data_IF_394932627221
#
_entry.id   IF_394932627221
#
_cell.length_a   1.000
_cell.length_b   1.000
_cell.length_c   1.000
_cell.angle_alpha   90.00
_cell.angle_beta   90.00
_cell.angle_gamma   90.00
#
_symmetry.space_group_name_H-M   'P 1'
#
loop_
_entity.id
_entity.type
_entity.pdbx_description
1 polymer ?
#
# COMPACT_ATOMS: atom_id res chain seq x y z
N UNK A 1 24.90 27.89 4.33
CA UNK A 1 23.27 27.16 3.95
C UNK A 1 22.67 26.82 4.87
N UNK A 2 21.84 27.49 5.71
CA UNK A 2 20.75 27.18 6.35
C UNK A 2 19.48 26.44 5.88
N UNK A 3 19.79 25.38 6.19
CA UNK A 3 18.77 24.44 6.01
C UNK A 3 17.66 24.52 6.90
N UNK A 4 16.47 24.60 6.48
CA UNK A 4 15.49 24.72 7.62
C UNK A 4 14.02 23.71 7.12
N UNK A 5 14.12 23.21 7.92
CA UNK A 5 12.29 22.43 7.71
C UNK A 5 11.33 23.03 7.67
N UNK A 6 10.50 22.67 6.88
CA UNK A 6 9.09 23.68 6.88
C UNK A 6 7.80 22.58 7.20
N UNK A 7 6.92 22.92 7.95
CA UNK A 7 6.25 21.91 8.14
C UNK A 7 5.12 22.46 6.51
N UNK A 8 4.58 21.24 5.56
CA UNK A 8 4.24 21.75 4.40
C UNK A 8 2.16 21.21 4.75
N UNK A 9 2.13 19.74 5.60
CA UNK A 9 0.84 19.41 5.64
C UNK A 9 0.56 18.17 6.85
N UNK A 10 -0.41 17.98 7.22
CA UNK A 10 -0.72 17.38 8.14
C UNK A 10 -1.30 16.00 8.02
N UNK A 11 -1.27 15.19 8.50
CA UNK A 11 -2.26 13.66 7.87
C UNK A 11 -2.94 13.42 8.80
N UNK A 12 -3.98 13.38 8.66
CA UNK A 12 -5.44 12.96 9.76
C UNK A 12 -4.99 11.64 10.07
N UNK A 13 -5.80 11.37 10.95
CA UNK A 13 -6.55 9.66 11.59
C UNK A 13 -5.35 8.69 11.61
N UNK A 14 -4.26 9.19 11.79
CA UNK A 14 -3.57 8.05 11.66
C UNK A 14 -3.07 6.65 12.66
N UNK A 15 -3.80 6.72 13.36
CA UNK A 15 -4.56 5.84 14.41
C UNK A 15 -4.81 4.99 13.57
N UNK A 16 -6.01 5.15 12.86
CA UNK A 16 -7.30 4.65 12.13
C UNK A 16 -6.40 3.88 10.67
N UNK A 17 -5.43 4.67 9.91
CA UNK A 17 -4.77 3.92 9.64
C UNK A 17 -3.88 3.08 9.75
N UNK A 18 -2.84 3.21 10.84
CA UNK A 18 -2.58 1.78 11.38
C UNK A 18 -3.15 0.85 11.82
N UNK A 19 -4.19 1.22 12.39
CA UNK A 19 -4.90 -0.40 13.35
C UNK A 19 -5.70 -0.78 11.82
N UNK A 20 -5.73 -0.14 10.73
CA UNK A 20 -6.20 -0.87 9.86
C UNK A 20 -5.57 -1.86 8.54
N UNK A 21 -4.14 -1.11 8.73
CA UNK A 21 -2.99 -2.04 7.93
C UNK A 21 -2.49 -3.13 8.62
N UNK A 22 -2.76 -3.16 10.30
CA UNK A 22 -1.89 -3.53 11.18
C UNK A 22 -3.09 -4.69 11.72
N UNK A 23 -4.68 -4.46 11.71
CA UNK A 23 -5.35 -5.67 11.65
C UNK A 23 -4.80 -7.13 10.62
N UNK A 24 -4.78 -7.97 11.25
CA UNK A 24 -4.29 -9.10 10.92
C UNK A 24 -5.19 -10.14 10.56
N UNK A 25 -5.18 -10.62 9.01
CA UNK A 25 -6.60 -11.51 8.53
C UNK A 25 -6.98 -12.61 9.57
N UNK A 26 -7.44 -12.39 10.77
CA UNK A 26 -7.17 -13.86 11.96
C UNK A 26 -8.75 -14.34 11.51
N UNK A 27 -9.41 -13.72 10.43
CA UNK A 27 -10.29 -14.92 10.60
C UNK A 27 -10.83 -15.67 9.01
N UNK A 28 -9.92 -16.39 8.99
CA UNK A 28 -9.91 -17.59 7.64
C UNK A 28 -8.89 -18.69 8.17
N UNK A 29 -9.64 -19.88 9.48
CA UNK A 29 -10.15 -20.84 9.83
C UNK A 29 -10.22 -20.84 11.50
N UNK A 30 -11.61 -21.15 11.53
CA UNK A 30 -12.44 -21.17 12.92
C UNK A 30 -13.75 -21.84 11.86
N UNK A 31 -13.12 -22.91 11.82
CA UNK A 31 -14.68 -23.66 11.07
C UNK A 31 -14.97 -25.16 11.65
N UNK A 32 -15.95 -24.37 12.61
CA UNK A 32 -16.46 -24.97 13.81
C UNK A 32 -17.20 -26.56 13.32
N UNK A 33 -15.82 -28.09 13.24
CA UNK A 33 -16.25 -29.20 13.22
C UNK A 33 -16.44 -29.89 14.42
N UNK A 34 -17.25 -29.37 15.91
CA UNK A 34 -17.39 -30.56 17.05
C UNK A 34 -18.54 -31.76 16.54
N UNK A 35 -17.58 -32.53 15.84
CA UNK A 35 -18.78 -34.12 15.76
C UNK A 35 -17.84 -35.18 16.76
N UNK A 36 -18.28 -35.11 17.81
CA UNK A 36 -18.39 -36.29 18.22
C UNK A 36 -17.98 -37.55 17.35
N UNK A 37 -16.98 -38.44 17.55
CA UNK A 37 -17.53 -40.12 17.43
C UNK A 37 -15.95 -40.36 18.66
N UNK A 38 -16.94 -41.17 19.50
CA UNK A 38 -15.99 -42.21 20.20
C UNK A 38 -15.38 -43.47 19.41
N UNK A 39 -14.62 -43.85 19.83
CA UNK A 39 -13.70 -44.81 19.19
C UNK A 39 -12.40 -45.41 20.58
N UNK A 40 -12.76 -46.30 21.22
CA UNK A 40 -12.05 -46.87 21.88
C UNK A 40 -10.84 -47.22 21.30
N UNK A 41 -9.34 -47.36 21.98
CA UNK A 41 -8.30 -47.86 21.52
C UNK A 41 -7.26 -47.56 22.66
N UNK A 42 -6.96 -48.25 23.65
CA UNK A 42 -6.23 -48.55 24.58
C UNK A 42 -4.99 -49.07 24.06
N UNK A 43 -3.82 -49.38 24.85
CA UNK A 43 -2.70 -49.40 24.99
C UNK A 43 -1.64 -48.63 24.01
N UNK A 44 -0.62 -48.11 25.04
CA UNK A 44 0.50 -48.84 26.00
C UNK A 44 1.08 -48.00 27.19
N UNK A 45 0.88 -48.41 28.19
CA UNK A 45 2.14 -47.28 29.38
C UNK A 45 3.56 -48.18 29.39
N UNK A 46 4.62 -46.94 29.00
CA UNK A 46 5.55 -47.19 29.76
C UNK A 46 6.53 -45.87 29.41
N UNK A 47 6.84 -45.08 29.97
CA UNK A 47 8.06 -45.33 31.04
C UNK A 47 9.25 -44.48 30.27
N UNK A 48 8.81 -43.14 30.91
CA UNK A 48 10.78 -41.96 30.68
C UNK A 48 10.55 -41.08 31.52
N UNK A 49 11.08 -41.34 32.69
CA UNK A 49 11.63 -40.17 33.74
C UNK A 49 11.07 -39.04 34.33
N UNK A 50 11.31 -39.61 35.62
CA UNK A 50 10.40 -39.09 37.10
C UNK A 50 12.02 -37.90 36.75
N UNK A 51 11.27 -36.45 37.73
CA UNK A 51 12.24 -35.59 38.40
C UNK A 51 11.48 -35.05 38.87
N UNK A 52 11.05 -35.67 40.55
CA UNK A 52 10.25 -34.71 41.51
C UNK A 52 11.11 -34.39 41.96
N UNK A 53 11.45 -32.72 42.41
CA UNK A 53 11.11 -32.09 43.61
C UNK A 53 11.00 -30.50 43.94
N UNK A 54 9.75 -30.30 44.49
CA UNK A 54 9.46 -29.56 45.71
C UNK A 54 9.28 -27.75 45.14
N UNK A 55 8.18 -27.45 45.21
CA UNK A 55 7.54 -26.13 45.70
C UNK A 55 8.67 -25.16 46.37
N UNK A 56 8.99 -24.19 46.03
CA UNK A 56 9.53 -23.04 46.67
C UNK A 56 9.03 -21.68 45.90
N UNK A 57 8.04 -20.99 46.50
CA UNK A 57 7.95 -19.85 45.82
C UNK A 57 8.68 -18.49 47.12
N UNK A 58 9.53 -18.01 45.86
CA UNK A 58 10.28 -16.54 46.23
C UNK A 58 9.72 -15.87 44.80
N UNK A 59 9.45 -14.66 45.30
CA UNK A 59 9.12 -13.62 44.81
C UNK A 59 10.05 -12.37 43.76
N UNK A 60 9.49 -12.30 42.51
CA UNK A 60 10.60 -12.57 41.20
C UNK A 60 9.94 -11.67 39.92
N UNK A 61 9.89 -10.22 40.28
CA UNK A 61 9.38 -9.37 39.05
C UNK A 61 9.29 -9.91 37.93
N UNK A 62 8.60 -10.22 37.20
CA UNK A 62 8.35 -10.38 35.51
C UNK A 62 8.82 -9.12 35.33
N UNK A 63 9.95 -9.12 34.23
CA UNK A 63 10.19 -8.08 33.33
C UNK A 63 8.79 -7.95 32.37
N UNK A 64 8.48 -6.50 32.31
CA UNK A 64 7.21 -6.12 31.47
C UNK A 64 7.49 -6.64 30.02
N UNK A 65 6.26 -7.35 29.77
CA UNK A 65 5.68 -7.46 28.45
C UNK A 65 5.32 -6.51 27.21
N UNK A 66 4.99 -5.52 28.98
CA UNK A 66 4.74 -4.17 27.82
C UNK A 66 5.52 -3.56 27.36
N UNK A 67 6.76 -3.57 26.80
CA UNK A 67 7.95 -2.66 26.52
C UNK A 67 7.87 -3.23 24.96
N UNK A 68 7.86 -4.55 24.73
CA UNK A 68 7.71 -4.94 23.48
C UNK A 68 6.69 -4.78 22.20
N UNK A 69 5.08 -4.39 23.29
CA UNK A 69 3.94 -3.47 22.59
C UNK A 69 4.32 -2.12 21.95
N UNK A 70 5.39 -1.74 23.03
CA UNK A 70 5.36 -0.10 22.92
C UNK A 70 5.90 0.05 21.76
N UNK A 71 7.52 -0.41 21.72
CA UNK A 71 8.46 -0.80 20.68
C UNK A 71 8.28 -1.02 19.35
N UNK A 72 7.75 -1.54 19.37
CA UNK A 72 6.83 -2.30 17.83
C UNK A 72 5.38 -1.21 17.17
N UNK A 73 5.39 -0.37 17.89
CA UNK A 73 4.08 0.45 17.57
C UNK A 73 4.87 1.83 17.17
N UNK A 74 5.75 1.66 17.44
CA UNK A 74 7.05 3.27 16.61
C UNK A 74 7.32 2.96 15.06
N UNK A 75 7.64 1.09 14.79
CA UNK A 75 8.27 0.78 13.68
C UNK A 75 7.36 0.39 12.72
N UNK A 76 5.79 0.85 13.22
CA UNK A 76 4.86 -0.12 12.05
C UNK A 76 4.89 0.53 10.90
N UNK A 77 5.63 2.33 10.23
CA UNK A 77 5.42 3.10 9.40
C UNK A 77 6.85 1.88 7.97
N UNK A 78 7.75 1.70 8.97
CA UNK A 78 8.97 1.23 8.23
C UNK A 78 8.63 0.15 7.61
N UNK A 79 7.55 -1.02 8.11
CA UNK A 79 7.18 -2.21 7.45
C UNK A 79 6.45 -1.83 6.37
N UNK A 80 5.91 -0.47 5.71
CA UNK A 80 4.88 0.43 5.31
C UNK A 80 5.79 0.46 3.41
N UNK A 81 5.19 -0.10 2.33
CA UNK A 81 4.81 0.83 1.09
C UNK A 81 4.47 2.21 1.33
N UNK A 82 5.43 3.22 0.47
CA UNK A 82 4.51 4.78 0.66
C UNK A 82 4.65 5.29 -0.76
N UNK A 83 4.09 5.78 -1.04
CA UNK A 83 4.04 6.86 -2.15
C UNK A 83 3.26 7.99 -2.10
N UNK A 84 3.95 8.95 -1.92
CA UNK A 84 3.21 10.68 -2.18
C UNK A 84 3.69 11.27 -3.69
N UNK A 85 2.80 11.63 -4.18
CA UNK A 85 2.08 12.75 -5.33
C UNK A 85 3.16 13.38 -5.47
N UNK A 86 3.64 13.32 -6.95
CA UNK A 86 4.21 14.95 -7.02
C UNK A 86 3.78 16.46 -6.79
N UNK A 87 2.46 16.11 -6.62
CA UNK A 87 1.49 17.23 -6.49
C UNK A 87 1.28 17.16 -4.97
N UNK A 88 2.02 16.05 -4.18
CA UNK A 88 1.94 16.22 -2.66
C UNK A 88 0.40 16.51 -2.14
N UNK A 89 -0.92 15.80 -3.32
CA UNK A 89 -2.10 15.68 -3.28
C UNK A 89 -2.67 14.73 -2.55
N UNK A 90 -2.04 13.31 -2.58
CA UNK A 90 -2.03 12.22 -2.35
C UNK A 90 -1.20 11.06 -1.87
N UNK A 91 -1.42 10.55 -1.01
CA UNK A 91 -0.50 10.02 -0.24
C UNK A 91 -1.25 8.50 0.00
N UNK A 92 -0.04 7.90 -0.39
CA UNK A 92 -0.46 6.01 -0.34
C UNK A 92 0.22 5.48 0.52
N UNK A 93 -0.32 4.43 1.87
CA UNK A 93 0.27 3.65 2.28
C UNK A 93 0.01 2.44 1.81
N UNK A 94 0.74 1.06 2.39
CA UNK A 94 0.58 0.48 1.57
C UNK A 94 1.63 -1.07 2.77
N UNK A 95 0.61 -2.17 3.18
CA UNK A 95 1.17 -3.11 3.96
C UNK A 95 0.43 -4.19 3.54
N UNK A 96 1.05 -5.33 3.48
CA UNK A 96 0.76 -6.56 2.79
C UNK A 96 -0.34 -6.62 1.66
N UNK A 97 -1.44 -6.47 1.76
CA UNK A 97 -2.29 -6.98 0.67
C UNK A 97 -3.27 -5.44 0.77
N UNK A 98 -3.24 -4.80 1.84
CA UNK A 98 -3.77 -3.69 2.30
C UNK A 98 -3.32 -2.36 2.00
N UNK A 99 -4.52 -1.33 1.32
CA UNK A 99 -3.74 -0.01 1.76
C UNK A 99 -4.85 0.93 1.93
N UNK A 100 -4.20 2.04 2.31
CA UNK A 100 -4.90 3.14 2.29
C UNK A 100 -4.35 4.33 1.89
N UNK A 101 -5.21 5.35 0.72
CA UNK A 101 -5.01 6.80 -0.12
C UNK A 101 -5.57 7.43 0.94
N UNK A 102 -4.76 8.71 0.65
CA UNK A 102 -5.00 9.72 2.02
C UNK A 102 -4.64 11.17 0.93
N UNK A 103 -6.23 11.72 0.33
CA UNK A 103 -6.60 13.13 -0.70
C UNK A 103 -6.24 14.26 0.06
N UNK A 104 -5.92 15.60 -0.07
CA UNK A 104 -6.10 16.92 0.29
C UNK A 104 -6.82 17.04 0.75
N UNK A 105 -7.16 17.91 1.93
CA UNK A 105 -8.37 18.44 2.18
C UNK A 105 -7.88 19.90 2.85
N UNK A 106 -8.51 20.78 2.35
CA UNK A 106 -8.22 22.00 2.84
C UNK A 106 -9.35 22.31 3.98
N UNK A 107 -8.69 22.85 5.36
CA UNK A 107 -9.47 23.23 6.19
C UNK A 107 -9.16 24.47 6.80
N UNK A 108 -10.11 25.55 6.78
CA UNK A 108 -9.92 27.07 7.73
C UNK A 108 -9.93 26.88 9.01
N UNK A 109 -8.61 27.44 9.43
CA UNK A 109 -9.02 27.59 11.14
C UNK A 109 -9.59 28.44 11.72
N UNK A 110 -10.20 27.97 12.72
CA UNK A 110 -10.58 29.53 13.54
C UNK A 110 -10.27 30.72 13.21
N UNK A 111 -8.84 30.94 12.84
CA UNK A 111 -7.87 31.98 12.61
C UNK A 111 -7.75 32.63 11.08
N UNK A 112 -8.79 31.82 10.58
CA UNK A 112 -9.32 32.32 9.12
C UNK A 112 -7.63 31.55 8.32
N UNK A 113 -6.86 31.17 9.24
CA UNK A 113 -5.76 30.73 8.22
C UNK A 113 -5.91 29.32 7.40
N UNK A 114 -5.75 28.61 6.27
CA UNK A 114 -5.88 27.54 5.08
C UNK A 114 -4.54 26.65 5.60
N UNK A 115 -5.27 25.90 6.68
CA UNK A 115 -4.33 24.65 5.98
C UNK A 115 -4.61 23.57 5.67
N UNK A 116 -3.56 22.51 4.83
CA UNK A 116 -3.63 21.54 3.54
C UNK A 116 -3.43 20.42 4.65
N UNK A 117 -4.54 19.38 4.80
CA UNK A 117 -4.28 18.10 5.81
C UNK A 117 -4.86 16.87 4.70
N UNK A 118 -3.98 15.69 4.43
CA UNK A 118 -3.55 14.76 4.31
C UNK A 118 -5.20 13.76 4.84
N UNK A 119 -6.51 13.73 4.66
CA UNK A 119 -7.24 12.84 5.11
C UNK A 119 -7.91 11.51 4.59
N UNK A 120 -7.82 10.31 4.92
CA UNK A 120 -8.50 9.19 4.08
C UNK A 120 -9.16 9.27 3.23
N UNK A 121 -9.06 8.88 1.96
CA UNK A 121 -10.25 8.91 0.90
C UNK A 121 -10.90 7.59 0.54
N UNK A 122 -9.63 6.66 1.00
CA UNK A 122 -9.90 5.31 0.37
C UNK A 122 -9.24 4.58 1.65
N UNK A 123 -9.81 3.24 2.09
CA UNK A 123 -9.31 1.92 2.42
C UNK A 123 -9.30 0.52 2.04
N UNK A 124 -8.62 -0.26 1.70
CA UNK A 124 -9.16 -1.37 0.94
C UNK A 124 -8.06 -2.71 0.95
N UNK A 125 -8.75 -3.67 0.53
CA UNK A 125 -7.71 -4.76 -0.13
C UNK A 125 -7.00 -4.21 -1.23
N UNK A 126 -5.81 -4.76 -1.88
CA UNK A 126 -5.40 -3.97 -3.38
C UNK A 126 -5.18 -5.47 -3.91
N UNK A 127 -5.00 -6.69 -3.56
CA UNK A 127 -4.93 -7.98 -4.22
C UNK A 127 -6.24 -8.75 -4.62
N UNK A 128 -6.27 -9.33 -5.85
CA UNK A 128 -7.42 -10.91 -5.88
C UNK A 128 -6.83 -11.62 -5.61
N UNK A 129 -5.42 -12.06 -5.30
CA UNK A 129 -5.53 -13.37 -5.51
C UNK A 129 -4.29 -13.68 -4.07
N UNK A 130 -4.29 -14.79 -3.23
CA UNK A 130 -4.37 -15.11 -1.93
C UNK A 130 -2.77 -15.55 -2.13
N UNK A 131 -2.42 -14.47 -0.80
CA UNK A 131 -0.66 -15.14 -0.46
C UNK A 131 0.05 -13.80 -1.48
N UNK A 132 -0.35 -12.79 -2.21
CA UNK A 132 0.34 -11.69 -2.44
C UNK A 132 0.25 -10.57 -1.55
N UNK A 133 1.46 -9.91 -1.83
CA UNK A 133 1.51 -8.75 -0.91
C UNK A 133 2.26 -7.37 -2.10
N UNK A 134 1.78 -6.11 -1.60
CA UNK A 134 2.75 -5.55 -2.01
C UNK A 134 3.87 -4.74 -1.96
N UNK A 135 5.13 -4.71 -2.90
CA UNK A 135 6.15 -4.71 -2.97
C UNK A 135 6.75 -3.65 -3.35
N UNK A 136 6.59 -2.84 -3.63
CA UNK A 136 6.23 -0.68 -4.52
C UNK A 136 5.20 -0.41 -4.71
N UNK A 137 5.18 0.74 -4.45
CA UNK A 137 4.13 1.51 -5.25
C UNK A 137 4.47 3.46 -5.57
N UNK A 138 4.05 3.71 -6.56
CA UNK A 138 4.55 5.34 -6.74
C UNK A 138 3.13 5.80 -7.11
N UNK A 139 2.93 7.15 -7.40
CA UNK A 139 1.77 8.17 -7.75
C UNK A 139 1.92 8.81 -9.41
N UNK A 140 1.41 8.79 -10.33
CA UNK A 140 1.73 9.40 -11.48
C UNK A 140 0.59 10.42 -11.88
N UNK A 141 1.10 11.47 -11.64
CA UNK A 141 -0.32 12.55 -11.90
C UNK A 141 -0.35 12.40 -13.50
N UNK A 142 -1.11 12.34 -14.29
CA UNK A 142 -1.82 12.08 -15.39
C UNK A 142 -2.62 13.50 -16.01
N UNK A 143 -1.73 13.99 -16.83
CA UNK A 143 -2.45 15.59 -17.00
C UNK A 143 -3.81 15.30 -18.13
N UNK A 144 -4.73 16.33 -18.54
CA UNK A 144 -5.83 16.23 -19.53
C UNK A 144 -4.95 16.21 -20.84
N UNK A 145 -5.25 15.91 -21.50
CA UNK A 145 -5.17 16.16 -23.05
C UNK A 145 -6.28 17.59 -23.31
N UNK A 146 -7.15 17.94 -22.59
CA UNK A 146 -7.69 19.04 -22.64
C UNK A 146 -7.08 20.48 -22.52
N UNK A 147 -6.43 21.35 -22.97
CA UNK A 147 -5.97 22.51 -22.39
C UNK A 147 -6.84 22.82 -21.22
N UNK A 148 -6.53 22.88 -20.18
CA UNK A 148 -6.48 23.37 -18.89
C UNK A 148 -5.86 24.70 -18.99
N UNK A 149 -6.19 25.36 -18.60
CA UNK A 149 -5.61 26.81 -17.95
C UNK A 149 -4.55 27.11 -16.90
N UNK A 150 -4.48 26.29 -16.38
CA UNK A 150 -4.00 25.59 -14.87
C UNK A 150 -2.86 24.64 -15.03
N UNK A 151 -2.72 23.52 -15.72
CA UNK A 151 -1.26 23.09 -16.17
C UNK A 151 -1.64 21.60 -14.84
N UNK A 152 -2.72 21.84 -14.09
CA UNK A 152 -2.77 21.07 -13.12
C UNK A 152 -3.04 19.36 -13.64
N UNK A 153 -2.37 18.01 -13.41
CA UNK A 153 -2.42 16.69 -13.44
C UNK A 153 -4.50 16.80 -13.30
N UNK A 154 -5.16 15.87 -14.44
CA UNK A 154 -6.43 15.82 -14.04
C UNK A 154 -6.92 14.65 -13.27
N UNK A 155 -5.83 14.22 -12.54
CA UNK A 155 -6.01 12.62 -11.81
C UNK A 155 -4.68 12.27 -11.84
N UNK A 156 -4.49 11.52 -10.68
CA UNK A 156 -3.18 10.69 -9.91
C UNK A 156 -3.84 9.14 -9.91
N UNK A 157 -2.86 8.56 -10.97
CA UNK A 157 -2.94 7.20 -11.31
C UNK A 157 -1.98 5.93 -9.64
N UNK A 158 -2.53 5.47 -9.17
CA UNK A 158 -1.53 4.87 -8.25
C UNK A 158 -1.05 3.30 -8.72
N UNK A 159 -0.10 3.20 -9.88
CA UNK A 159 0.61 2.05 -9.80
C UNK A 159 1.18 1.17 -8.50
N UNK A 160 0.95 -0.01 -8.28
CA UNK A 160 1.21 -0.76 -7.46
C UNK A 160 1.81 -2.17 -8.16
N UNK A 161 3.05 -1.99 -7.78
CA UNK A 161 3.49 -3.46 -7.79
C UNK A 161 3.87 -4.74 -6.47
N UNK A 162 3.68 -6.10 -6.97
CA UNK A 162 3.32 -6.71 -6.04
C UNK A 162 4.30 -7.95 -5.69
N UNK A 163 4.55 -9.16 -5.06
CA UNK A 163 5.64 -9.73 -5.43
C UNK A 163 5.05 -10.73 -5.61
N UNK A 164 3.91 -10.90 -6.70
CA UNK A 164 4.04 -12.30 -7.73
C UNK A 164 4.06 -11.92 -8.81
N UNK A 165 4.91 -10.69 -9.11
CA UNK A 165 5.20 -9.73 -10.32
C UNK A 165 3.86 -9.33 -11.16
N UNK A 166 2.68 -9.20 -10.58
CA UNK A 166 2.09 -8.34 -10.98
C UNK A 166 1.96 -6.78 -10.81
N UNK A 167 1.76 -6.01 -11.83
CA UNK A 167 1.63 -4.69 -12.04
C UNK A 167 0.24 -4.19 -12.24
N UNK A 168 -0.48 -3.62 -10.89
CA UNK A 168 -1.79 -3.15 -11.13
C UNK A 168 -1.76 -1.75 -11.01
N UNK A 169 -2.99 -0.94 -11.85
CA UNK A 169 -2.99 0.17 -12.31
C UNK A 169 -4.51 0.55 -11.47
N UNK A 170 -4.96 1.93 -10.50
CA UNK A 170 -6.10 2.21 -9.75
C UNK A 170 -5.77 3.67 -10.07
N UNK A 171 -7.00 4.23 -9.48
CA UNK A 171 -7.58 5.37 -9.21
C UNK A 171 -7.30 6.20 -8.16
N UNK A 172 -7.40 7.23 -7.78
CA UNK A 172 -7.26 7.89 -6.88
C UNK A 172 -8.44 7.07 -5.23
N UNK A 173 -9.45 6.49 -6.01
CA UNK A 173 -10.71 6.29 -5.15
C UNK A 173 -10.55 4.31 -5.28
N UNK A 174 -9.07 3.92 -5.21
CA UNK A 174 -9.25 2.49 -5.23
C UNK A 174 -9.77 1.61 -6.36
N UNK A 175 -9.89 2.20 -7.54
CA UNK A 175 -10.98 1.50 -8.33
C UNK A 175 -9.54 0.87 -9.10
N UNK A 176 -9.40 -0.52 -9.51
CA UNK A 176 -8.94 -1.34 -10.71
C UNK A 176 -9.04 -0.68 -11.82
N UNK A 177 -8.17 -0.57 -12.60
CA UNK A 177 -8.13 0.18 -14.16
C UNK A 177 -7.51 -0.86 -15.04
N UNK A 178 -6.44 -1.66 -14.54
CA UNK A 178 -5.52 -2.39 -15.59
C UNK A 178 -4.47 -3.26 -14.55
N UNK A 179 -4.57 -4.40 -14.88
CA UNK A 179 -3.70 -5.65 -13.98
C UNK A 179 -3.21 -6.12 -15.10
N UNK A 180 -1.16 -6.45 -14.98
CA UNK A 180 -0.28 -6.92 -16.17
C UNK A 180 0.41 -7.84 -15.06
N UNK A 181 0.45 -9.16 -15.75
CA UNK A 181 1.64 -9.91 -15.15
C UNK A 181 2.71 -9.88 -16.12
N UNK A 182 4.09 -8.76 -15.81
CA UNK A 182 4.78 -9.11 -16.27
C UNK A 182 6.10 -9.66 -16.10
N UNK A 183 6.52 -10.16 -15.24
CA UNK A 183 7.23 -11.15 -14.66
C UNK A 183 6.94 -12.11 -13.28
N UNK A 184 7.49 -13.12 -13.45
CA UNK A 184 6.43 -13.78 -12.11
C UNK A 184 7.96 -13.76 -10.90
N UNK A 185 8.43 -12.78 -11.11
CA UNK A 185 9.28 -12.54 -9.76
C UNK A 185 8.83 -11.37 -8.97
N UNK A 186 9.10 -10.76 -7.64
CA UNK A 186 8.67 -9.54 -7.25
C UNK A 186 8.96 -8.52 -8.20
N UNK A 187 7.89 -7.51 -7.68
CA UNK A 187 8.29 -5.64 -8.35
C UNK A 187 8.74 -5.17 -7.29
N UNK A 188 10.30 -5.06 -7.45
CA UNK A 188 11.05 -4.29 -6.41
C UNK A 188 10.68 -2.62 -6.29
N UNK A 189 10.86 -2.53 -7.65
CA UNK A 189 10.71 -0.86 -7.48
C UNK A 189 10.16 -0.29 -9.04
N UNK A 190 9.25 0.97 -8.88
CA UNK A 190 8.78 1.20 -9.83
C UNK A 190 9.28 2.34 -9.79
N UNK A 191 10.05 3.01 -11.23
CA UNK A 191 10.12 4.49 -11.63
C UNK A 191 9.15 5.09 -12.98
N UNK A 192 8.47 6.03 -12.82
CA UNK A 192 8.06 6.92 -13.80
C UNK A 192 9.08 8.03 -13.91
N UNK A 193 9.39 8.23 -15.56
CA UNK A 193 9.95 9.08 -15.96
C UNK A 193 9.10 10.14 -16.90
N UNK A 194 9.31 11.75 -16.84
CA UNK A 194 8.18 12.36 -17.44
C UNK A 194 8.87 13.00 -18.63
N UNK A 195 8.21 13.54 -19.49
CA UNK A 195 8.63 14.25 -20.48
C UNK A 195 9.78 15.14 -20.08
N UNK A 196 10.78 15.14 -20.76
CA UNK A 196 11.65 16.81 -20.77
C UNK A 196 11.71 17.13 -22.37
N UNK A 197 11.78 18.19 -22.58
CA UNK A 197 12.33 18.82 -23.77
C UNK A 197 13.35 19.25 -23.59
N UNK A 198 14.68 18.92 -24.77
CA UNK A 198 15.86 18.96 -24.63
C UNK A 198 16.39 20.55 -24.91
N UNK A 199 16.59 20.81 -23.85
CA UNK A 199 17.25 22.24 -23.33
C UNK A 199 18.73 22.39 -23.61
N UNK A 200 19.33 21.82 -24.66
CA UNK A 200 20.50 21.91 -25.31
C UNK A 200 20.37 21.23 -26.32
N UNK A 201 21.15 21.90 -27.79
CA UNK A 201 21.39 21.20 -29.29
C UNK A 201 22.56 19.57 -28.69
N UNK A 202 22.09 18.47 -29.16
CA UNK A 202 22.84 17.34 -29.00
C UNK A 202 22.09 16.43 -28.06
N UNK A 203 21.16 17.14 -27.39
CA UNK A 203 20.68 16.29 -26.11
C UNK A 203 18.89 15.26 -26.60
N UNK A 204 19.40 14.17 -26.40
CA UNK A 204 18.03 13.47 -27.10
C UNK A 204 16.50 14.19 -26.55
N UNK A 205 15.73 13.60 -26.85
CA UNK A 205 14.25 13.57 -26.57
C UNK A 205 13.90 12.74 -25.54
N UNK A 206 13.98 13.34 -24.63
CA UNK A 206 13.27 11.94 -23.25
C UNK A 206 11.97 11.76 -23.26
N UNK A 207 11.31 10.81 -23.72
CA UNK A 207 10.08 9.99 -23.32
C UNK A 207 9.58 9.80 -22.32
N UNK A 208 7.94 9.70 -22.01
CA UNK A 208 7.66 8.93 -20.82
C UNK A 208 7.51 8.26 -20.90
N UNK A 209 7.93 6.93 -19.40
CA UNK A 209 8.31 5.86 -19.37
C UNK A 209 7.88 4.76 -17.98
N UNK A 210 7.53 4.12 -18.17
CA UNK A 210 7.19 3.51 -16.63
C UNK A 210 8.38 2.19 -16.46
N UNK A 211 9.23 2.60 -16.06
CA UNK A 211 10.41 1.34 -15.63
C UNK A 211 10.38 0.33 -14.48
N UNK A 212 10.14 -1.06 -14.09
CA UNK A 212 9.92 -2.03 -13.54
C UNK A 212 10.98 -2.58 -13.51
N UNK A 213 11.24 -2.67 -11.78
CA UNK A 213 12.49 -3.55 -11.79
C UNK A 213 12.00 -4.40 -10.98
N UNK A 214 12.97 -5.79 -11.65
CA UNK A 214 12.62 -7.08 -11.05
C UNK A 214 13.90 -7.79 -11.04
N UNK A 215 14.15 -8.98 -9.82
CA UNK A 215 15.27 -9.52 -9.48
C UNK A 215 16.78 -10.01 -10.74
N UNK A 216 15.88 -10.16 -12.05
CA UNK A 216 16.49 -10.52 -13.46
C UNK A 216 16.17 -9.96 -14.43
N UNK A 217 15.65 -8.75 -14.56
CA UNK A 217 14.87 -7.98 -15.47
C UNK A 217 14.48 -6.75 -15.41
N UNK A 218 14.25 -5.96 -16.50
CA UNK A 218 13.55 -4.94 -16.23
C UNK A 218 12.86 -4.33 -17.16
N UNK A 219 12.01 -4.22 -16.68
CA UNK A 219 10.64 -3.91 -17.87
C UNK A 219 10.41 -2.23 -17.94
N UNK A 220 10.59 -1.85 -19.32
CA UNK A 220 10.35 -0.36 -19.51
C UNK A 220 8.86 -0.27 -20.58
N UNK A 221 7.82 0.31 -19.56
CA UNK A 221 6.38 0.44 -21.07
C UNK A 221 6.78 2.21 -21.41
N UNK A 222 6.59 2.04 -22.64
CA UNK A 222 6.21 3.52 -23.24
C UNK A 222 5.17 3.88 -22.74
N UNK A 223 5.21 5.65 -22.31
CA UNK A 223 4.38 6.49 -21.42
C UNK A 223 3.07 6.30 -22.49
N UNK A 224 3.67 6.56 -23.81
CA UNK A 224 2.29 7.40 -24.73
C UNK A 224 1.31 6.27 -25.02
N UNK A 225 1.77 5.02 -24.76
CA UNK A 225 0.84 4.03 -25.10
C UNK A 225 0.06 3.34 -23.69
N UNK A 226 1.15 3.58 -22.36
CA UNK A 226 0.45 3.36 -21.36
C UNK A 226 -0.16 4.65 -20.53
N UNK A 227 -0.33 5.50 -21.33
CA UNK A 227 -1.06 6.89 -20.73
C UNK A 227 -2.82 7.14 -21.56
N UNK A 228 -2.41 6.48 -22.70
CA UNK A 228 -3.97 6.39 -23.33
C UNK A 228 -4.58 5.49 -22.70
N UNK A 229 -4.07 4.39 -22.85
CA UNK A 229 -4.77 2.67 -22.43
C UNK A 229 -4.94 3.35 -20.70
N UNK A 230 -4.63 3.90 -19.74
CA UNK A 230 -5.42 4.37 -18.67
C UNK A 230 -6.26 5.36 -18.80
N UNK A 231 -6.53 6.33 -19.89
CA UNK A 231 -7.34 7.16 -19.58
C UNK A 231 -8.56 6.61 -20.31
N UNK A 232 -8.20 5.47 -21.12
CA UNK A 232 -9.56 4.84 -22.08
C UNK A 232 -10.00 3.89 -20.73
N UNK A 233 -9.24 3.07 -19.81
CA UNK A 233 -10.05 1.98 -18.64
C UNK A 233 -10.83 3.06 -17.80
N UNK A 234 -9.91 4.45 -17.71
CA UNK A 234 -11.01 4.93 -16.51
C UNK A 234 -11.88 5.65 -16.90
N UNK A 235 -12.43 5.91 -18.52
CA UNK A 235 -13.60 6.64 -18.71
C UNK A 235 -14.33 5.67 -19.25
N UNK A 236 -14.07 3.88 -19.19
CA UNK A 236 -14.88 2.60 -19.45
C UNK A 236 -15.45 2.50 -17.84
N UNK A 237 -14.38 2.70 -16.83
CA UNK A 237 -15.54 2.22 -15.26
C UNK A 237 -15.87 3.24 -15.24
N UNK A 238 -15.76 4.88 -15.01
CA UNK A 238 -16.98 5.72 -15.32
C UNK A 238 -18.42 5.77 -15.98
N UNK A 239 -18.25 4.82 -16.84
CA UNK A 239 -19.32 4.70 -17.69
C UNK A 239 -20.32 3.32 -17.15
N UNK A 240 -19.37 2.41 -16.24
CA UNK A 240 -19.88 1.47 -15.70
C UNK A 240 -20.97 1.62 -14.78
N UNK A 241 -22.16 0.85 -14.61
CA UNK A 241 -23.12 1.08 -13.58
C UNK A 241 -22.48 0.63 -12.44
N UNK A 242 -23.23 0.79 -11.28
CA UNK A 242 -22.51 0.89 -9.94
C UNK A 242 -22.78 -0.54 -9.59
N UNK A 243 -21.97 -1.61 -9.80
CA UNK A 243 -22.23 -2.95 -9.22
C UNK A 243 -22.68 -2.97 -7.64
N UNK A 244 -23.41 -3.52 -7.55
CA UNK A 244 -23.79 -3.42 -5.55
C UNK A 244 -23.05 -4.29 -5.35
N UNK A 245 -22.43 -4.25 -3.93
CA UNK A 245 -21.86 -5.00 -3.05
C UNK A 245 -22.37 -6.68 -2.81
N UNK A 246 -21.76 -7.22 -3.56
CA UNK A 246 -21.87 -8.64 -2.87
C UNK A 246 -21.52 -9.16 -1.52
#
# INVERSE_FOLDING_TARGET
>A
MSCSLLDFCRVQELRHVRDFLLQSQKNASSDDNKEQTETELAWDESDWGSWETTDTKEDGTTPDDDDDAQQNSATWLQDCVLALSPCSDLLVIARDQKAVFLSAKWQTDATGKEEMMLAVSWSGTLGAEDGESVSSVICIPLASQKRSSTGRPDWTCIVVGFSSGYVRFYTENGVLLLAQLLNEDPALRLKCRTYEIPRHPGVTEQHEELSILYPAALVTIDGFSLFQSLRACRNQVARAPPTAPT
#
